data_IF_785888429795
#
_entry.id   IF_785888429795
#
_cell.length_a   1.000
_cell.length_b   1.000
_cell.length_c   1.000
_cell.angle_alpha   90.00
_cell.angle_beta   90.00
_cell.angle_gamma   90.00
#
_symmetry.space_group_name_H-M   'P 1'
#
loop_
_entity.id
_entity.type
_entity.pdbx_description
1 polymer ?
#
# COMPACT_ATOMS: atom_id res chain seq x y z
N UNK A 1 -3.73 -22.89 -26.71
CA UNK A 1 -2.51 -23.75 -26.42
C UNK A 1 -2.24 -24.89 -27.39
N UNK A 2 -1.41 -25.95 -27.35
CA UNK A 2 -1.16 -27.12 -27.40
C UNK A 2 -2.07 -28.04 -26.62
N UNK A 3 -2.76 -29.06 -27.67
CA UNK A 3 -3.73 -30.59 -27.12
C UNK A 3 -2.68 -31.24 -25.69
N UNK A 4 -1.33 -31.00 -25.73
CA UNK A 4 -0.35 -31.78 -24.90
C UNK A 4 -0.99 -30.99 -23.69
N UNK A 5 -0.31 -29.89 -23.86
CA UNK A 5 -0.16 -28.86 -22.42
C UNK A 5 -1.41 -29.01 -21.99
N UNK A 6 -2.80 -28.78 -22.47
CA UNK A 6 -4.33 -28.56 -22.32
C UNK A 6 -4.72 -29.58 -21.30
N UNK A 7 -3.97 -31.22 -22.09
CA UNK A 7 -3.89 -32.40 -21.10
C UNK A 7 -3.34 -32.72 -20.16
N UNK A 8 -2.27 -32.31 -20.26
CA UNK A 8 -1.76 -32.13 -19.09
C UNK A 8 -1.63 -31.28 -17.50
N UNK A 9 -2.38 -30.22 -18.17
CA UNK A 9 -3.16 -29.32 -16.77
C UNK A 9 -4.16 -30.21 -16.46
N UNK A 10 -5.12 -30.55 -17.08
CA UNK A 10 -6.29 -30.99 -16.93
C UNK A 10 -6.37 -32.43 -16.03
N UNK A 11 -5.04 -32.70 -16.07
CA UNK A 11 -4.67 -34.62 -15.25
C UNK A 11 -4.68 -34.13 -13.67
N UNK A 12 -5.27 -35.29 -12.89
CA UNK A 12 -6.00 -34.97 -12.06
C UNK A 12 -4.59 -35.30 -11.18
N UNK A 13 -3.18 -35.62 -11.52
CA UNK A 13 -1.74 -35.85 -10.55
C UNK A 13 -1.28 -34.53 -10.77
N UNK A 14 -0.99 -34.16 -9.26
CA UNK A 14 -0.31 -32.55 -9.60
C UNK A 14 1.08 -32.79 -10.35
N UNK A 15 1.96 -33.89 -10.14
CA UNK A 15 3.13 -33.54 -11.16
C UNK A 15 2.81 -34.00 -12.89
N UNK A 16 1.95 -34.00 -13.15
CA UNK A 16 1.17 -34.20 -14.56
C UNK A 16 1.65 -32.58 -14.91
N UNK A 17 0.20 -32.08 -13.92
CA UNK A 17 -0.60 -30.50 -14.28
C UNK A 17 1.10 -30.01 -14.13
N UNK A 18 1.66 -29.97 -13.09
CA UNK A 18 3.38 -29.39 -13.20
C UNK A 18 4.43 -29.53 -14.22
N UNK A 19 4.22 -30.75 -15.05
CA UNK A 19 5.21 -31.23 -16.56
C UNK A 19 4.41 -30.14 -17.75
N UNK A 20 2.98 -29.95 -17.36
CA UNK A 20 2.30 -29.38 -18.25
C UNK A 20 2.72 -27.36 -18.16
N UNK A 21 2.68 -27.13 -16.91
CA UNK A 21 2.67 -25.74 -16.80
C UNK A 21 4.22 -24.99 -17.12
N UNK A 22 5.14 -26.15 -16.93
CA UNK A 22 6.71 -25.89 -17.50
C UNK A 22 6.94 -25.71 -19.00
N UNK A 23 5.80 -26.73 -19.48
CA UNK A 23 5.68 -26.86 -21.10
C UNK A 23 5.16 -25.42 -21.36
N UNK A 24 4.25 -25.10 -21.11
CA UNK A 24 3.66 -23.94 -21.10
C UNK A 24 4.45 -22.49 -20.82
N UNK A 25 5.16 -22.88 -19.85
CA UNK A 25 6.08 -21.40 -19.63
C UNK A 25 7.28 -21.35 -20.68
N UNK A 26 7.63 -22.15 -21.02
CA UNK A 26 8.76 -22.74 -22.17
C UNK A 26 8.15 -21.80 -23.63
N UNK A 27 6.60 -22.33 -24.07
CA UNK A 27 6.00 -21.98 -24.91
C UNK A 27 5.61 -19.90 -24.51
N UNK A 28 5.32 -19.66 -23.86
CA UNK A 28 5.42 -18.53 -23.63
C UNK A 28 6.06 -17.62 -23.61
N UNK A 29 7.55 -17.82 -23.20
CA UNK A 29 8.44 -17.64 -22.84
C UNK A 29 9.26 -17.28 -24.56
N UNK A 30 9.12 -18.62 -25.48
CA UNK A 30 9.46 -18.53 -26.77
C UNK A 30 8.24 -17.59 -27.70
N UNK A 31 7.07 -17.09 -27.08
CA UNK A 31 6.61 -16.34 -28.03
C UNK A 31 6.46 -14.48 -27.62
N UNK A 32 7.21 -14.73 -26.49
CA UNK A 32 7.26 -13.37 -25.96
C UNK A 32 8.22 -12.69 -26.84
N UNK A 33 9.95 -13.69 -26.91
CA UNK A 33 10.66 -13.43 -27.82
C UNK A 33 10.42 -13.15 -29.19
N UNK A 34 9.52 -13.79 -29.61
CA UNK A 34 8.78 -13.34 -31.23
C UNK A 34 7.80 -12.39 -31.36
N UNK A 35 7.85 -11.51 -30.36
CA UNK A 35 6.48 -11.04 -30.16
C UNK A 35 5.49 -11.40 -30.29
N UNK A 36 4.82 -12.35 -30.24
CA UNK A 36 3.55 -12.64 -30.99
C UNK A 36 2.89 -12.87 -29.50
N UNK A 37 2.25 -11.77 -29.67
CA UNK A 37 1.16 -11.53 -27.94
C UNK A 37 -0.07 -11.36 -28.44
N UNK A 38 -0.85 -12.07 -29.60
CA UNK A 38 -1.79 -12.03 -30.07
C UNK A 38 -1.89 -13.86 -29.38
N UNK A 39 -0.69 -14.48 -29.86
CA UNK A 39 -0.80 -15.81 -29.06
C UNK A 39 -1.08 -15.94 -27.96
N UNK A 40 -0.15 -15.37 -27.09
CA UNK A 40 0.23 -14.91 -25.54
C UNK A 40 -1.58 -14.86 -24.99
N UNK A 41 -2.06 -13.85 -25.58
CA UNK A 41 -3.20 -13.40 -25.31
C UNK A 41 -4.75 -14.43 -25.18
N UNK A 42 -4.30 -15.30 -26.66
CA UNK A 42 -5.24 -16.41 -26.97
C UNK A 42 -4.98 -17.61 -25.89
N UNK A 43 -3.60 -17.62 -25.62
CA UNK A 43 -3.52 -19.02 -24.48
C UNK A 43 -4.17 -18.83 -22.90
N UNK A 44 -3.79 -17.33 -22.69
CA UNK A 44 -4.38 -16.49 -21.25
C UNK A 44 -5.80 -16.99 -20.70
N UNK A 45 -6.79 -16.39 -21.96
CA UNK A 45 -8.00 -16.29 -22.51
C UNK A 45 -8.16 -17.58 -22.60
N UNK A 46 -7.92 -18.92 -23.13
CA UNK A 46 -8.10 -20.34 -23.24
C UNK A 46 -7.62 -20.88 -21.48
N UNK A 47 -6.70 -20.34 -20.79
CA UNK A 47 -6.49 -20.10 -19.06
C UNK A 47 -7.71 -19.85 -18.17
N UNK A 48 -8.12 -18.52 -18.86
CA UNK A 48 -9.16 -17.90 -17.62
C UNK A 48 -10.60 -18.53 -17.91
N UNK A 49 -10.86 -19.07 -19.66
CA UNK A 49 -12.50 -19.00 -19.99
C UNK A 49 -12.74 -20.64 -19.75
N UNK A 50 -11.18 -21.38 -20.00
CA UNK A 50 -11.58 -22.83 -20.18
C UNK A 50 -11.33 -23.66 -18.89
N UNK A 51 -10.59 -23.07 -17.96
CA UNK A 51 -10.12 -23.36 -17.05
C UNK A 51 -10.59 -23.11 -15.51
N UNK A 52 -9.92 -21.86 -15.46
CA UNK A 52 -9.82 -20.97 -13.81
C UNK A 52 -11.72 -20.97 -13.78
N UNK A 53 -12.65 -20.24 -14.81
CA UNK A 53 -13.51 -20.03 -14.76
C UNK A 53 -14.35 -21.55 -14.78
N UNK A 54 -13.69 -22.18 -14.98
CA UNK A 54 -14.62 -23.67 -15.35
C UNK A 54 -15.64 -24.28 -14.04
N UNK A 55 -16.31 -23.11 -13.04
CA UNK A 55 -16.48 -23.81 -12.11
C UNK A 55 -17.11 -25.57 -11.40
N UNK A 56 -17.58 -25.91 -12.57
CA UNK A 56 -17.85 -27.36 -12.64
C UNK A 56 -17.16 -28.26 -12.22
N UNK A 57 -15.72 -28.19 -12.80
CA UNK A 57 -14.71 -29.19 -13.03
C UNK A 57 -13.03 -28.48 -12.11
N UNK A 58 -13.38 -28.84 -10.53
CA UNK A 58 -11.97 -28.43 -9.87
C UNK A 58 -10.89 -28.77 -10.24
N UNK A 59 -11.26 -29.94 -11.13
CA UNK A 59 -9.62 -30.07 -11.87
C UNK A 59 -8.91 -29.09 -12.60
N UNK A 60 -9.94 -28.87 -13.71
CA UNK A 60 -9.28 -27.99 -14.44
C UNK A 60 -9.35 -26.13 -14.20
N UNK A 61 -9.69 -26.07 -12.78
CA UNK A 61 -9.78 -24.79 -12.14
C UNK A 61 -7.98 -25.11 -11.64
N UNK A 62 -7.40 -26.14 -10.90
CA UNK A 62 -6.19 -26.41 -10.38
C UNK A 62 -5.17 -25.77 -11.61
N UNK A 63 -5.95 -26.73 -12.76
CA UNK A 63 -4.93 -26.74 -14.05
C UNK A 63 -4.51 -25.01 -14.23
N UNK A 64 -5.61 -24.76 -14.09
CA UNK A 64 -5.93 -22.82 -14.67
C UNK A 64 -4.93 -22.28 -13.75
N UNK A 65 -4.65 -22.42 -12.59
CA UNK A 65 -4.76 -21.66 -11.63
C UNK A 65 -3.00 -21.87 -11.51
N UNK A 66 -2.27 -23.37 -11.63
CA UNK A 66 -0.94 -23.49 -12.07
C UNK A 66 -0.69 -22.89 -13.18
N UNK A 67 -1.61 -22.94 -13.92
CA UNK A 67 -1.18 -22.27 -15.68
C UNK A 67 -0.75 -21.20 -15.73
N UNK A 68 -1.69 -20.21 -14.96
CA UNK A 68 -1.57 -18.84 -14.90
C UNK A 68 -0.17 -18.30 -14.38
N UNK A 69 -0.34 -19.06 -13.06
CA UNK A 69 1.36 -18.94 -12.24
C UNK A 69 2.14 -19.49 -13.14
N UNK A 70 2.59 -20.01 -14.25
CA UNK A 70 3.37 -20.38 -14.83
C UNK A 70 3.69 -19.49 -16.03
N UNK A 71 2.46 -18.60 -16.84
CA UNK A 71 2.12 -17.67 -17.53
C UNK A 71 2.85 -16.80 -16.90
N UNK A 72 2.55 -15.82 -15.54
CA UNK A 72 3.11 -14.87 -14.99
C UNK A 72 4.53 -14.95 -14.87
N UNK A 73 5.57 -15.83 -14.58
CA UNK A 73 6.47 -16.07 -14.55
C UNK A 73 7.59 -16.17 -15.90
N UNK A 74 6.66 -16.86 -16.98
CA UNK A 74 7.37 -16.81 -18.37
C UNK A 74 7.00 -15.17 -18.91
N UNK A 75 6.25 -14.44 -18.87
CA UNK A 75 6.11 -12.97 -18.91
C UNK A 75 7.10 -12.02 -18.65
N UNK A 76 7.31 -12.58 -17.09
CA UNK A 76 8.44 -11.14 -16.57
C UNK A 76 7.77 -10.04 -17.02
N UNK A 77 9.39 -9.41 -17.34
CA UNK A 77 8.22 -8.00 -17.50
C UNK A 77 7.16 -7.02 -18.25
N UNK A 78 6.74 -8.40 -19.27
CA UNK A 78 5.76 -8.26 -19.97
C UNK A 78 4.11 -8.43 -18.86
N UNK A 79 4.20 -9.38 -18.08
CA UNK A 79 2.97 -9.09 -17.30
C UNK A 79 2.04 -8.43 -16.83
N UNK A 80 2.33 -6.77 -16.61
CA UNK A 80 1.77 -5.88 -16.23
C UNK A 80 0.66 -5.52 -16.58
N UNK A 81 0.81 -5.58 -18.52
CA UNK A 81 0.00 -5.63 -19.49
C UNK A 81 -1.45 -6.76 -19.08
N UNK A 82 -1.07 -7.77 -18.19
CA UNK A 82 -1.51 -9.10 -18.42
C UNK A 82 -2.42 -8.92 -17.15
N UNK A 83 -2.45 -8.54 -16.02
CA UNK A 83 -2.56 -8.61 -14.72
C UNK A 83 -4.19 -8.24 -14.44
N UNK A 84 -4.98 -7.71 -15.69
CA UNK A 84 -6.65 -7.41 -15.34
C UNK A 84 -7.08 -8.56 -15.79
N UNK A 85 -6.41 -9.27 -16.72
CA UNK A 85 -6.78 -10.72 -17.38
C UNK A 85 -6.78 -11.50 -16.38
N UNK A 86 -5.39 -11.92 -15.35
CA UNK A 86 -4.88 -12.90 -14.94
C UNK A 86 -5.50 -13.12 -13.53
N UNK A 87 -5.58 -11.81 -12.84
CA UNK A 87 -5.98 -11.80 -11.53
C UNK A 87 -6.89 -11.53 -11.41
N UNK A 88 -7.82 -11.50 -11.72
CA UNK A 88 -9.84 -11.95 -11.46
C UNK A 88 -10.04 -13.07 -11.16
N UNK A 89 -9.24 -13.81 -12.43
CA UNK A 89 -9.95 -15.53 -12.52
C UNK A 89 -9.33 -16.18 -10.94
N UNK A 90 -8.09 -15.53 -10.64
CA UNK A 90 -7.54 -16.41 -9.60
C UNK A 90 -8.18 -15.78 -8.01
N UNK A 91 -8.53 -14.52 -8.14
CA UNK A 91 -9.15 -14.18 -7.17
C UNK A 91 -10.64 -14.86 -7.04
N UNK A 92 -11.68 -15.06 -7.52
CA UNK A 92 -12.99 -15.86 -7.91
C UNK A 92 -12.53 -17.30 -7.22
N UNK A 93 -11.44 -17.63 -7.56
CA UNK A 93 -11.04 -19.51 -6.76
C UNK A 93 -10.57 -19.17 -5.69
N UNK A 94 -10.52 -17.79 -4.59
CA UNK A 94 -10.27 -18.00 -2.95
C UNK A 94 -11.46 -18.41 -2.21
N UNK A 95 -12.64 -18.18 -3.01
CA UNK A 95 -13.90 -18.78 -2.54
C UNK A 95 -14.84 -19.50 -2.88
N UNK A 96 -13.69 -20.74 -3.63
CA UNK A 96 -14.35 -22.04 -4.10
C UNK A 96 -14.63 -22.80 -3.32
N UNK A 97 -15.69 -23.63 -3.57
CA UNK A 97 -16.00 -25.18 -2.80
C UNK A 97 -14.77 -25.89 -2.28
N UNK A 98 -14.27 -26.32 -3.21
CA UNK A 98 -13.28 -27.24 -3.47
C UNK A 98 -12.07 -26.68 -2.54
N UNK A 99 -11.74 -26.80 -1.30
CA UNK A 99 -10.61 -26.45 -0.93
C UNK A 99 -8.98 -26.50 -1.25
N UNK A 100 -8.85 -27.48 -2.02
CA UNK A 100 -7.71 -27.57 -2.86
C UNK A 100 -7.56 -26.81 -3.68
N UNK A 101 -8.95 -25.90 -4.25
CA UNK A 101 -8.85 -24.84 -5.45
C UNK A 101 -8.49 -23.35 -4.54
N UNK A 102 -9.22 -23.33 -3.66
CA UNK A 102 -8.46 -22.04 -2.71
C UNK A 102 -6.95 -22.32 -2.15
N UNK A 103 -6.73 -23.24 -1.70
CA UNK A 103 -5.51 -23.56 -1.61
C UNK A 103 -4.07 -23.11 -2.61
N UNK A 104 -4.63 -23.39 -3.91
CA UNK A 104 -4.04 -23.34 -5.18
C UNK A 104 -4.34 -21.69 -6.13
N UNK A 105 -5.48 -21.50 -5.30
CA UNK A 105 -5.54 -19.57 -6.00
C UNK A 105 -4.24 -18.82 -4.90
N UNK A 106 -4.35 -19.53 -3.33
CA UNK A 106 -3.50 -18.72 -3.02
C UNK A 106 -1.77 -18.69 -3.48
N UNK A 107 -1.07 -19.91 -3.98
CA UNK A 107 0.02 -20.17 -4.48
C UNK A 107 0.15 -19.64 -5.48
N UNK A 108 -0.86 -19.36 -6.50
CA UNK A 108 -0.84 -19.19 -7.82
C UNK A 108 -0.72 -17.14 -7.76
N UNK A 109 -1.89 -16.87 -6.88
CA UNK A 109 -1.68 -15.34 -6.63
C UNK A 109 0.13 -15.13 -5.99
N UNK A 110 0.42 -15.61 -4.98
CA UNK A 110 1.89 -15.92 -4.48
C UNK A 110 3.42 -15.62 -5.75
N UNK A 111 3.01 -16.49 -6.35
CA UNK A 111 3.57 -16.55 -7.58
C UNK A 111 3.87 -15.49 -8.57
N UNK A 112 2.25 -14.83 -8.68
CA UNK A 112 1.89 -13.99 -9.61
C UNK A 112 2.52 -12.75 -8.98
N UNK A 113 1.99 -12.47 -7.59
CA UNK A 113 2.37 -11.22 -6.63
C UNK A 113 4.70 -11.25 -6.64
N UNK A 114 5.06 -12.09 -6.39
CA UNK A 114 6.11 -12.45 -6.87
C UNK A 114 6.53 -11.90 -7.89
N UNK A 115 6.52 -12.11 -9.06
CA UNK A 115 7.10 -11.71 -10.30
C UNK A 115 6.42 -9.84 -10.48
N UNK A 116 5.07 -9.89 -10.09
CA UNK A 116 4.43 -8.29 -10.41
C UNK A 116 5.05 -7.52 -9.60
N UNK A 117 5.57 -7.56 -8.36
CA UNK A 117 6.16 -6.40 -7.17
C UNK A 117 4.74 -5.41 -7.36
N UNK A 118 5.47 -4.53 -7.22
CA UNK A 118 4.51 -3.14 -6.76
C UNK A 118 3.32 -2.99 -7.87
N UNK A 119 3.49 -3.44 -9.14
CA UNK A 119 2.26 -3.50 -9.87
C UNK A 119 1.03 -4.26 -8.99
N UNK A 120 1.16 -5.47 -8.54
CA UNK A 120 0.17 -6.36 -7.77
C UNK A 120 -0.95 -5.31 -6.75
N UNK A 121 -0.14 -4.12 -6.66
CA UNK A 121 -0.94 -3.13 -5.70
C UNK A 121 -2.03 -2.68 -5.93
N UNK A 122 -2.25 -2.32 -7.05
CA UNK A 122 -3.53 -1.92 -8.26
C UNK A 122 -4.71 -2.94 -7.95
N UNK A 123 -4.26 -4.24 -7.54
CA UNK A 123 -5.26 -4.71 -6.84
C UNK A 123 -5.19 -5.09 -5.27
N UNK A 124 -4.71 -4.63 -4.80
CA UNK A 124 -4.81 -4.58 -3.03
C UNK A 124 -5.73 -4.61 -2.54
N UNK A 125 -6.92 -3.90 -2.92
CA UNK A 125 -8.31 -3.60 -1.86
C UNK A 125 -9.11 -5.33 -2.38
N UNK A 126 -9.00 -6.22 -3.73
CA UNK A 126 -9.46 -7.02 -3.56
C UNK A 126 -8.61 -8.28 -2.78
N UNK A 127 -7.34 -7.98 -2.88
CA UNK A 127 -6.26 -9.22 -2.48
C UNK A 127 -6.46 -8.99 -1.09
N UNK A 128 -6.70 -8.02 -0.45
CA UNK A 128 -7.15 -7.68 1.09
C UNK A 128 -8.27 -8.19 1.63
N UNK A 129 -9.26 -8.01 0.44
CA UNK A 129 -10.31 -8.69 0.89
C UNK A 129 -10.64 -9.76 1.30
N UNK A 130 -9.62 -10.87 0.61
CA UNK A 130 -9.99 -12.48 0.17
C UNK A 130 -9.12 -12.45 1.29
N UNK A 131 -7.76 -12.22 1.33
CA UNK A 131 -7.03 -12.18 2.75
C UNK A 131 -7.89 -12.65 3.58
N UNK A 132 -8.92 -11.37 4.27
CA UNK A 132 -9.59 -11.11 5.39
C UNK A 132 -10.44 -12.68 5.36
N UNK A 133 -11.05 -12.68 4.69
CA UNK A 133 -11.45 -14.38 4.56
C UNK A 133 -11.13 -15.58 4.35
N UNK A 134 -9.81 -15.77 3.77
CA UNK A 134 -9.07 -16.72 3.76
C UNK A 134 -8.38 -17.09 4.92
N UNK A 135 -7.97 -15.98 5.80
CA UNK A 135 -7.52 -16.23 7.47
C UNK A 135 -8.31 -16.99 8.22
N UNK A 136 -9.86 -16.94 7.99
CA UNK A 136 -10.89 -17.36 8.58
C UNK A 136 -11.45 -18.82 7.81
N UNK A 137 -10.55 -19.78 6.93
CA UNK A 137 -11.21 -20.40 6.34
C UNK A 137 -11.48 -21.56 7.34
N UNK A 138 -12.20 -23.18 6.77
CA UNK A 138 -12.11 -23.94 7.63
C UNK A 138 -11.16 -24.92 7.44
N UNK A 139 -10.11 -24.77 6.00
CA UNK A 139 -9.17 -25.83 6.23
C UNK A 139 -7.79 -25.18 6.68
N UNK A 140 -6.50 -25.55 7.10
CA UNK A 140 -4.96 -25.50 7.57
C UNK A 140 -4.70 -25.03 6.60
N UNK A 141 -4.45 -25.79 5.75
CA UNK A 141 -3.81 -25.69 4.36
C UNK A 141 -4.19 -24.31 3.58
N UNK A 142 -5.42 -24.28 3.37
CA UNK A 142 -5.46 -22.68 3.02
C UNK A 142 -5.07 -21.91 3.56
N UNK A 143 -5.39 -21.63 4.90
CA UNK A 143 -4.57 -20.81 6.10
C UNK A 143 -3.23 -20.58 5.77
N UNK A 144 -2.42 -21.86 5.53
CA UNK A 144 -0.73 -22.00 5.82
C UNK A 144 -0.71 -21.17 4.52
N UNK A 145 -1.58 -21.32 3.40
CA UNK A 145 -1.25 -20.61 2.14
C UNK A 145 -1.66 -19.50 2.03
N UNK A 146 -2.44 -18.87 2.32
CA UNK A 146 -2.97 -17.64 3.06
C UNK A 146 -1.97 -16.36 3.63
N UNK A 147 -1.42 -17.08 4.70
CA UNK A 147 -0.66 -17.13 5.21
C UNK A 147 0.75 -16.36 4.55
N UNK A 148 0.79 -17.12 4.02
CA UNK A 148 2.74 -16.74 2.81
C UNK A 148 1.85 -15.76 1.87
N UNK A 149 0.83 -15.53 1.28
CA UNK A 149 0.46 -14.88 0.65
C UNK A 149 0.25 -13.39 1.11
N UNK A 150 0.27 -13.16 2.30
CA UNK A 150 -0.39 -12.21 3.36
C UNK A 150 1.01 -11.99 3.70
N UNK A 151 2.27 -12.77 3.81
CA UNK A 151 3.22 -12.04 4.34
C UNK A 151 4.25 -11.41 3.11
N UNK A 152 3.91 -11.73 1.79
CA UNK A 152 4.51 -11.50 0.81
C UNK A 152 3.60 -10.16 0.08
N UNK A 153 2.89 -10.14 0.30
CA UNK A 153 1.82 -8.51 0.44
C UNK A 153 2.04 -7.75 0.83
N UNK A 154 2.55 -7.84 2.56
CA UNK A 154 2.90 -6.85 3.49
C UNK A 154 4.09 -6.22 3.11
N UNK A 155 5.36 -7.21 2.92
CA UNK A 155 6.55 -7.39 2.12
C UNK A 155 6.30 -5.99 0.74
N UNK A 156 5.57 -5.98 -0.20
CA UNK A 156 5.44 -5.16 -1.27
C UNK A 156 5.26 -4.09 -0.92
N UNK A 157 3.94 -3.92 -0.14
CA UNK A 157 3.12 -2.61 0.87
C UNK A 157 4.00 -1.82 1.39
N UNK A 158 5.02 -2.57 2.65
CA UNK A 158 6.80 -2.13 2.85
C UNK A 158 7.50 -1.19 1.98
N UNK A 159 7.84 -2.14 1.32
CA UNK A 159 8.83 -1.59 0.08
C UNK A 159 8.09 -0.34 -1.05
N UNK A 160 7.01 -0.59 -1.32
CA UNK A 160 6.62 0.27 -2.56
C UNK A 160 5.04 1.16 -2.55
N UNK A 161 4.39 1.13 -1.06
CA UNK A 161 3.20 1.62 -1.12
C UNK A 161 2.73 2.92 -1.75
N UNK A 162 4.27 4.02 -0.97
CA UNK A 162 4.38 4.97 -1.15
C UNK A 162 4.66 6.05 -2.33
N UNK A 163 5.10 4.69 -3.20
CA UNK A 163 6.46 5.58 -4.19
C UNK A 163 5.90 4.74 -5.70
N UNK A 164 5.43 3.68 -5.66
CA UNK A 164 5.33 2.77 -6.81
C UNK A 164 4.30 3.22 -7.80
N UNK A 165 4.56 3.29 -8.79
CA UNK A 165 3.62 4.37 -9.99
C UNK A 165 3.85 2.89 -10.84
N UNK A 166 2.36 2.90 -11.47
CA UNK A 166 2.38 1.93 -12.92
C UNK A 166 3.49 1.84 -13.61
N UNK A 167 3.91 0.92 -14.38
CA UNK A 167 4.79 0.79 -15.67
C UNK A 167 3.91 1.80 -16.55
N UNK A 168 2.77 0.97 -16.77
CA UNK A 168 1.69 1.20 -17.82
C UNK A 168 1.07 2.58 -18.12
N UNK A 169 1.33 3.14 -16.70
CA UNK A 169 0.90 4.86 -16.44
C UNK A 169 2.41 5.63 -17.31
N UNK A 170 3.20 5.32 -17.03
CA UNK A 170 4.84 6.29 -18.13
C UNK A 170 4.44 5.68 -19.30
N UNK A 171 3.50 4.82 -19.96
CA UNK A 171 3.59 4.73 -21.19
C UNK A 171 2.32 5.82 -22.09
N UNK A 172 1.40 5.68 -20.86
CA UNK A 172 0.38 6.91 -21.67
C UNK A 172 0.74 8.00 -21.81
N UNK A 173 1.50 8.47 -20.74
CA UNK A 173 2.29 10.12 -20.31
C UNK A 173 3.15 10.22 -21.89
N UNK A 174 3.90 9.31 -22.53
CA UNK A 174 4.81 9.84 -23.98
C UNK A 174 4.11 9.89 -24.98
N UNK A 175 2.88 10.38 -25.65
CA UNK A 175 2.25 10.40 -26.40
C UNK A 175 1.42 11.67 -26.39
N UNK A 176 1.99 12.47 -25.22
CA UNK A 176 1.76 13.87 -25.04
C UNK A 176 2.96 14.89 -25.32
N UNK A 177 3.86 15.11 -26.22
CA UNK A 177 4.92 15.99 -25.88
C UNK A 177 4.93 17.48 -26.64
N UNK A 178 4.05 18.15 -25.48
CA UNK A 178 4.17 19.46 -25.40
C UNK A 178 5.02 19.81 -24.03
N UNK A 179 6.47 20.49 -24.71
CA UNK A 179 7.73 21.11 -23.96
C UNK A 179 7.54 21.95 -22.76
N UNK A 180 6.16 22.49 -22.91
CA UNK A 180 6.25 23.94 -21.95
C UNK A 180 4.87 23.81 -20.83
N UNK A 181 4.48 22.34 -20.48
CA UNK A 181 3.75 22.16 -19.65
C UNK A 181 4.06 21.12 -18.28
N UNK A 182 5.90 21.05 -18.16
CA UNK A 182 6.68 20.05 -17.11
C UNK A 182 6.42 20.45 -15.90
N UNK A 183 6.15 21.83 -15.70
CA UNK A 183 6.49 22.17 -13.89
C UNK A 183 5.20 22.70 -13.15
N UNK A 184 3.65 21.76 -13.58
CA UNK A 184 2.87 21.94 -13.00
C UNK A 184 1.90 20.76 -13.10
N UNK A 185 2.47 19.54 -13.30
CA UNK A 185 2.17 18.46 -13.50
C UNK A 185 2.29 17.53 -11.62
N UNK A 186 0.97 17.62 -11.51
CA UNK A 186 1.02 16.65 -9.99
C UNK A 186 1.73 15.41 -10.08
N UNK A 187 2.28 14.67 -9.42
CA UNK A 187 3.06 13.66 -9.85
C UNK A 187 1.93 12.12 -9.94
N UNK A 188 2.36 11.17 -10.84
CA UNK A 188 1.17 10.45 -11.08
C UNK A 188 0.15 9.62 -9.83
N UNK A 189 -0.70 9.13 -10.02
CA UNK A 189 -0.74 8.00 -8.91
C UNK A 189 -0.50 7.37 -8.82
N UNK A 190 0.10 6.78 -6.98
CA UNK A 190 0.73 5.54 -6.64
C UNK A 190 -0.12 4.64 -7.18
N UNK A 191 0.57 3.10 -7.47
CA UNK A 191 -0.29 2.13 -7.91
C UNK A 191 -1.26 1.68 -6.25
N UNK A 192 -0.73 1.66 -5.08
CA UNK A 192 -1.26 1.79 -3.75
C UNK A 192 -1.94 3.07 -3.58
N UNK A 193 -3.12 2.75 -3.38
CA UNK A 193 -4.05 4.30 -2.45
C UNK A 193 -4.59 3.89 -1.15
N UNK A 194 -3.81 4.79 -0.18
CA UNK A 194 -4.36 4.30 1.19
C UNK A 194 -6.01 5.29 1.16
N UNK A 195 -6.12 6.51 0.40
CA UNK A 195 -7.77 7.16 0.44
C UNK A 195 -8.82 5.95 -0.16
N UNK A 196 -8.24 4.95 -1.39
CA UNK A 196 -9.03 4.30 -2.00
C UNK A 196 -9.11 3.31 -0.88
N UNK A 197 -8.53 2.95 0.15
CA UNK A 197 -8.34 1.45 0.79
C UNK A 197 -9.42 1.81 2.55
N UNK A 198 -9.60 3.14 2.11
CA UNK A 198 -9.99 3.73 3.70
C UNK A 198 -11.44 3.15 3.41
N UNK A 199 -12.00 3.01 2.79
CA UNK A 199 -13.66 2.19 2.94
C UNK A 199 -13.88 1.28 3.15
N UNK A 200 -12.91 0.66 2.30
CA UNK A 200 -13.07 -0.89 2.59
C UNK A 200 -12.65 -1.26 4.07
N UNK A 201 -11.34 -0.68 4.67
CA UNK A 201 -10.65 -0.48 6.24
C UNK A 201 -12.37 -0.53 7.13
N UNK A 202 -12.97 0.41 6.51
CA UNK A 202 -13.69 1.09 7.46
C UNK A 202 -15.14 -0.05 7.68
N UNK A 203 -15.24 -0.74 6.56
CA UNK A 203 -16.58 -1.67 6.98
C UNK A 203 -15.50 -2.75 7.77
N UNK A 204 -14.82 -3.19 7.02
CA UNK A 204 -13.98 -4.68 7.46
C UNK A 204 -13.80 -4.39 8.85
N UNK A 205 -13.31 -3.16 9.96
CA UNK A 205 -12.91 -2.93 11.49
C UNK A 205 -14.25 -3.71 12.11
N UNK A 206 -15.28 -4.11 12.15
CA UNK A 206 -16.47 -4.52 12.79
C UNK A 206 -16.44 -5.98 12.57
N UNK A 207 -15.69 -6.93 12.28
CA UNK A 207 -15.23 -8.46 12.29
C UNK A 207 -15.64 -8.61 13.42
N UNK A 208 -16.52 -9.75 13.84
CA UNK A 208 -16.52 -10.73 14.83
C UNK A 208 -15.58 -11.48 14.88
N UNK A 209 -14.75 -12.40 14.35
CA UNK A 209 -13.75 -13.62 14.09
C UNK A 209 -12.96 -13.04 14.26
N UNK A 210 -12.31 -13.66 15.80
CA UNK A 210 -10.74 -12.77 16.40
C UNK A 210 -9.59 -13.14 15.84
N UNK A 211 -9.39 -14.29 14.85
CA UNK A 211 -8.72 -14.45 13.99
C UNK A 211 -8.49 -13.19 12.78
N UNK A 212 -9.41 -12.57 12.40
CA UNK A 212 -9.61 -11.61 11.66
C UNK A 212 -9.49 -10.13 11.71
N UNK A 213 -10.02 -10.15 13.67
CA UNK A 213 -9.10 -8.99 14.20
C UNK A 213 -7.94 -8.84 13.93
N UNK A 214 -7.06 -9.80 14.47
CA UNK A 214 -5.51 -9.75 14.69
C UNK A 214 -5.36 -9.57 12.90
N UNK A 215 -5.41 -10.14 12.18
CA UNK A 215 -4.79 -9.62 10.92
C UNK A 215 -5.42 -8.48 10.59
N UNK A 216 -6.59 -7.61 10.92
CA UNK A 216 -6.62 -6.28 10.39
C UNK A 216 -5.72 -5.22 11.47
N UNK A 217 -5.59 -5.46 12.74
CA UNK A 217 -4.61 -4.95 13.25
C UNK A 217 -3.62 -5.08 12.98
N UNK A 218 -3.15 -6.13 12.30
CA UNK A 218 -1.26 -6.37 11.66
C UNK A 218 -1.35 -5.15 10.45
N UNK A 219 -2.36 -5.59 9.61
CA UNK A 219 -2.22 -4.30 8.36
C UNK A 219 -2.25 -3.21 9.07
N UNK A 220 -3.21 -2.74 9.79
CA UNK A 220 -3.06 -1.09 10.00
C UNK A 220 -1.61 -0.95 10.75
N UNK A 221 -1.38 -1.81 11.70
CA UNK A 221 -0.02 -1.33 12.29
C UNK A 221 1.01 -1.30 11.29
N UNK A 222 1.23 -2.02 10.30
CA UNK A 222 2.23 -2.10 8.84
C UNK A 222 1.94 -0.88 8.30
N UNK A 223 0.46 -0.35 7.48
CA UNK A 223 0.19 0.80 7.08
C UNK A 223 0.98 1.69 8.00
N UNK A 224 0.50 1.77 8.72
CA UNK A 224 0.89 3.26 9.67
C UNK A 224 2.30 3.52 10.19
N UNK A 225 2.96 2.21 9.95
CA UNK A 225 4.50 2.20 9.84
C UNK A 225 5.73 2.65 9.13
N UNK A 226 4.59 2.91 7.67
CA UNK A 226 5.06 3.50 6.25
C UNK A 226 4.54 5.01 6.54
N UNK A 227 5.78 5.65 6.92
CA UNK A 227 5.65 7.67 7.12
C UNK A 227 5.13 8.33 6.45
N UNK A 228 5.32 8.27 4.97
CA UNK A 228 4.26 9.10 3.27
C UNK A 228 3.45 8.31 3.23
N UNK A 229 2.44 7.07 4.04
CA UNK A 229 1.20 7.26 3.67
C UNK A 229 -0.05 8.17 4.66
N UNK A 230 1.02 8.30 6.16
CA UNK A 230 -0.01 9.41 6.88
C UNK A 230 -1.15 8.88 6.93
N UNK A 231 -1.42 7.54 7.80
CA UNK A 231 -2.59 6.80 7.94
C UNK A 231 -3.13 7.33 9.21
N UNK A 232 -2.51 7.70 9.90
CA UNK A 232 -2.89 8.39 11.08
C UNK A 232 -4.03 9.84 10.85
N UNK A 233 -4.33 10.10 9.52
CA UNK A 233 -4.98 11.16 8.82
C UNK A 233 -6.82 10.60 8.60
N UNK A 234 -6.61 9.37 8.47
CA UNK A 234 -7.86 8.36 8.58
C UNK A 234 -7.91 7.78 10.02
N UNK A 235 -7.57 8.25 11.01
CA UNK A 235 -7.84 7.38 12.43
C UNK A 235 -9.12 7.43 12.56
N UNK A 236 -9.89 8.80 12.37
CA UNK A 236 -11.43 8.55 13.09
C UNK A 236 -12.07 7.75 12.31
N UNK A 237 -11.93 7.32 10.59
CA UNK A 237 -12.80 6.38 10.14
C UNK A 237 -12.94 4.82 10.83
N UNK A 238 -11.59 4.43 11.22
CA UNK A 238 -11.52 3.32 11.83
C UNK A 238 -11.38 2.42 13.32
N UNK A 239 -10.98 4.33 13.91
CA UNK A 239 -10.70 4.47 15.80
C UNK A 239 -11.99 3.26 16.41
N UNK A 240 -13.20 3.68 15.78
CA UNK A 240 -14.32 2.96 17.04
C UNK A 240 -14.23 1.85 16.61
N UNK A 241 -13.77 0.95 15.89
CA UNK A 241 -13.53 -0.68 15.57
C UNK A 241 -12.08 -0.94 16.55
N UNK A 242 -11.14 -0.37 16.14
CA UNK A 242 -10.09 -0.49 17.12
C UNK A 242 -10.46 -0.46 18.93
N UNK A 243 -11.29 0.60 19.25
CA UNK A 243 -11.88 0.70 20.82
C UNK A 243 -12.29 -0.55 21.03
N UNK A 244 -12.96 -1.14 20.22
CA UNK A 244 -14.37 -2.69 20.32
C UNK A 244 -12.86 -3.25 20.43
N UNK A 245 -12.09 -3.47 19.88
CA UNK A 245 -10.97 -4.81 19.85
C UNK A 245 -10.10 -4.53 21.18
N UNK A 246 -9.87 -3.21 21.78
CA UNK A 246 -9.62 -2.80 23.01
C UNK A 246 -10.04 -3.62 24.36
N UNK A 247 -11.51 -3.96 23.92
CA UNK A 247 -12.41 -5.51 24.52
C UNK A 247 -12.83 -6.75 24.18
N UNK A 248 -11.94 -6.69 23.23
CA UNK A 248 -11.91 -8.37 22.52
C UNK A 248 -11.32 -9.37 23.65
N UNK A 249 -12.31 -10.94 24.17
CA UNK A 249 -12.26 -12.06 24.99
C UNK A 249 -10.83 -12.56 24.50
N UNK A 250 -10.36 -12.15 23.19
CA UNK A 250 -9.02 -12.83 23.52
C UNK A 250 -7.85 -12.01 23.44
N UNK A 251 -7.13 -12.43 24.30
CA UNK A 251 -5.47 -11.91 24.56
C UNK A 251 -4.98 -11.07 23.71
N UNK A 252 -4.70 -12.40 22.91
CA UNK A 252 -3.83 -11.54 21.71
C UNK A 252 -4.05 -10.52 20.88
N UNK A 253 -5.60 -10.62 20.31
CA UNK A 253 -6.51 -9.27 19.63
C UNK A 253 -6.50 -7.96 20.69
N UNK A 254 -6.57 -7.90 22.47
CA UNK A 254 -5.96 -6.82 22.89
C UNK A 254 -4.92 -6.78 22.80
N UNK A 255 -3.62 -7.15 22.97
CA UNK A 255 -1.98 -6.84 23.02
C UNK A 255 -1.84 -6.25 21.82
N UNK A 256 -2.60 -6.80 20.74
CA UNK A 256 -2.07 -6.29 19.78
C UNK A 256 -2.63 -5.22 19.28
N UNK A 257 -3.72 -4.56 19.74
CA UNK A 257 -4.58 -3.42 19.81
C UNK A 257 -4.27 -2.44 20.20
N UNK A 258 -3.77 -2.88 21.81
CA UNK A 258 -2.89 -1.73 22.45
C UNK A 258 -1.79 -1.05 22.14
N UNK A 259 -1.36 -2.25 21.61
CA UNK A 259 0.03 -1.43 20.74
C UNK A 259 -0.15 -0.89 19.67
N UNK A 260 -0.72 -0.93 19.02
CA UNK A 260 -1.11 -0.55 17.57
C UNK A 260 -1.70 0.87 18.20
N UNK A 261 -2.89 0.98 19.11
CA UNK A 261 -3.38 2.95 19.74
C UNK A 261 -2.30 3.40 20.33
N UNK A 262 -1.15 2.78 20.92
CA UNK A 262 0.21 3.36 21.78
C UNK A 262 0.58 4.32 20.80
N UNK A 263 0.74 2.94 19.45
CA UNK A 263 1.91 3.95 18.10
C UNK A 263 0.84 5.19 17.64
N UNK A 264 -0.15 4.85 17.21
CA UNK A 264 -1.37 6.16 16.87
C UNK A 264 -0.84 7.48 18.08
N UNK A 265 -1.08 7.02 19.34
CA UNK A 265 -1.40 8.02 20.51
C UNK A 265 0.48 8.57 20.19
N UNK A 266 1.66 8.22 20.18
CA UNK A 266 2.74 8.89 20.20
C UNK A 266 3.22 9.41 18.95
N UNK A 267 2.56 9.10 17.79
CA UNK A 267 2.76 9.33 16.72
C UNK A 267 1.67 11.45 16.68
N UNK A 268 0.38 10.91 16.75
CA UNK A 268 -0.22 12.25 17.01
C UNK A 268 0.21 13.33 18.28
N UNK A 269 0.95 13.02 19.16
CA UNK A 269 1.72 13.65 20.52
C UNK A 269 2.93 14.09 19.48
N UNK A 270 3.89 13.26 18.83
CA UNK A 270 4.84 13.73 17.84
C UNK A 270 4.43 14.79 16.87
N UNK A 271 3.19 14.62 16.06
CA UNK A 271 2.90 15.81 15.05
C UNK A 271 1.98 16.98 15.63
N UNK A 272 1.80 16.90 17.15
CA UNK A 272 1.19 18.38 17.89
C UNK A 272 2.22 18.81 18.35
N UNK A 273 3.34 18.39 18.81
CA UNK A 273 5.04 19.32 18.81
C UNK A 273 4.97 20.03 17.84
N UNK A 274 5.60 18.90 16.87
CA UNK A 274 5.88 19.77 15.55
C UNK A 274 5.26 21.06 15.30
N UNK A 275 4.10 20.85 14.90
CA UNK A 275 3.02 22.16 15.02
C UNK A 275 3.11 22.84 16.02
N UNK A 276 3.23 22.94 17.22
CA UNK A 276 3.35 23.38 18.06
C UNK A 276 4.76 24.37 18.28
N UNK A 277 5.87 23.76 17.62
CA UNK A 277 6.86 24.61 17.34
C UNK A 277 6.86 25.16 16.20
N UNK A 278 6.46 24.81 15.42
CA UNK A 278 6.61 25.58 13.98
C UNK A 278 5.70 26.95 14.00
N UNK A 279 4.28 26.76 15.25
CA UNK A 279 3.83 27.86 15.18
C UNK A 279 4.36 29.00 16.32
N UNK A 280 5.30 28.26 17.30
CA UNK A 280 5.83 29.29 18.22
C UNK A 280 7.54 30.06 17.38
N UNK A 281 7.68 29.07 16.23
CA UNK A 281 9.14 29.89 15.59
C UNK A 281 8.42 31.37 14.52
N UNK A 282 7.06 30.67 13.82
CA UNK A 282 6.85 31.87 13.09
C UNK A 282 6.41 33.16 13.63
N UNK A 283 5.28 32.64 15.39
CA UNK A 283 5.10 33.86 16.31
C UNK A 283 6.37 34.69 16.87
N UNK A 284 7.73 34.10 16.89
CA UNK A 284 8.95 34.54 17.19
C UNK A 284 9.46 35.90 16.46
N UNK A 285 9.39 34.92 14.87
CA UNK A 285 9.96 35.95 13.34
C UNK A 285 8.96 37.36 13.61
N UNK A 286 7.75 37.00 13.72
CA UNK A 286 6.96 38.44 13.68
C UNK A 286 6.96 39.12 14.66
N UNK A 287 6.79 38.78 15.85
CA UNK A 287 7.19 39.59 16.89
C UNK A 287 8.88 40.59 16.74
N UNK A 288 9.84 39.57 16.32
CA UNK A 288 11.19 40.08 16.21
C UNK A 288 11.02 41.70 15.47
N UNK A 289 10.38 41.30 13.93
CA UNK A 289 10.56 42.16 12.58
C UNK A 289 9.42 43.64 13.25
N UNK A 290 8.58 43.75 14.35
CA UNK A 290 8.04 44.65 14.74
C UNK A 290 8.76 45.50 15.96
N UNK A 291 9.80 44.82 16.31
CA UNK A 291 10.60 45.70 17.45
C UNK A 291 12.00 46.20 16.91
N UNK A 292 11.82 46.15 15.43
CA UNK A 292 13.39 46.98 14.81
C UNK A 292 12.75 47.90 13.77
N UNK A 293 11.35 47.76 13.36
CA UNK A 293 10.66 49.19 12.52
C UNK A 293 10.43 50.19 13.52
N UNK A 294 10.60 50.17 15.19
CA UNK A 294 10.28 51.60 16.51
C UNK A 294 11.84 51.76 16.51
N UNK A 295 12.91 51.80 16.27
CA UNK A 295 14.21 52.09 16.85
C UNK A 295 15.19 53.19 15.72
N UNK A 296 14.35 53.28 14.58
CA UNK A 296 15.42 54.63 14.26
C UNK A 296 14.32 55.96 14.69
N UNK A 297 14.84 56.21 14.87
CA UNK A 297 15.16 58.51 15.02
C UNK A 297 15.51 59.10 15.91
N UNK A 298 16.80 59.70 15.70
CA UNK A 298 17.21 60.81 16.21
C UNK A 298 17.89 60.76 17.36
N UNK A 299 19.42 61.26 17.70
CA UNK A 299 20.23 62.15 16.69
C UNK A 299 21.40 62.98 17.94
N UNK A 300 22.49 62.72 17.89
CA UNK A 300 23.48 63.53 17.35
C UNK A 300 24.63 63.62 18.60
N UNK A 301 25.88 63.64 17.94
CA UNK A 301 27.29 64.40 18.02
C UNK A 301 27.62 64.87 20.05
N UNK A 302 29.03 64.20 20.41
CA UNK A 302 30.72 64.91 19.74
C UNK A 302 31.34 64.31 20.76
N UNK A 303 32.80 63.66 19.62
CA UNK A 303 34.10 64.00 19.56
C UNK A 303 35.03 63.61 20.98
N UNK A 304 35.64 62.81 20.61
CA UNK A 304 37.21 62.67 21.68
C UNK A 304 37.92 61.43 21.18
N UNK A 305 39.38 61.81 20.47
CA UNK A 305 40.13 60.98 19.98
C UNK A 305 40.96 59.69 21.15
N UNK A 306 41.30 58.72 21.02
CA UNK A 306 42.92 58.42 20.83
C UNK A 306 42.65 56.41 20.76
N UNK A 307 43.53 56.32 19.01
CA UNK A 307 44.06 55.09 19.24
C UNK A 307 43.93 53.99 19.37
N UNK A 308 43.35 52.82 18.52
CA UNK A 308 43.48 51.24 18.74
C UNK A 308 42.31 50.54 17.87
N UNK A 309 43.35 50.59 16.66
CA UNK A 309 43.01 49.43 15.59
C UNK A 309 41.78 49.18 14.54
N UNK A 310 42.56 48.95 13.30
CA UNK A 310 41.75 49.04 12.19
C UNK A 310 41.22 47.35 12.01
N UNK A 311 40.31 47.49 11.61
CA UNK A 311 38.97 47.08 10.59
C UNK A 311 39.32 45.39 10.25
N UNK A 312 38.27 44.79 10.50
CA UNK A 312 37.23 43.79 9.72
C UNK A 312 36.00 43.67 10.10
N UNK A 313 35.19 44.25 9.75
CA UNK A 313 33.17 44.03 9.90
C UNK A 313 32.74 43.44 9.19
N UNK A 314 32.64 41.97 9.11
CA UNK A 314 32.02 41.38 8.00
C UNK A 314 30.47 41.73 8.81
N UNK A 315 29.51 42.73 8.71
CA UNK A 315 28.29 41.90 8.46
C UNK A 315 27.95 40.71 7.65
N UNK A 316 27.87 39.86 7.70
CA UNK A 316 27.03 38.84 7.29
C UNK A 316 25.71 39.13 7.42
N UNK A 317 25.12 40.51 6.56
CA UNK A 317 23.69 39.82 6.67
C UNK A 317 23.34 38.78 5.59
N UNK A 318 23.43 37.82 5.62
CA UNK A 318 23.11 36.64 5.53
C UNK A 318 21.57 36.87 5.22
N UNK A 319 20.71 37.03 3.88
CA UNK A 319 19.65 37.13 4.13
C UNK A 319 19.29 35.76 3.57
N UNK A 320 18.94 34.79 4.73
CA UNK A 320 18.54 33.44 4.74
C UNK A 320 17.40 33.16 3.43
N UNK A 321 17.50 33.32 2.43
CA UNK A 321 16.25 33.15 1.87
C UNK A 321 15.46 31.48 2.34
N UNK A 322 14.68 32.07 3.00
CA UNK A 322 13.94 31.11 3.98
C UNK A 322 13.49 29.31 2.86
N UNK A 323 14.35 28.43 2.48
CA UNK A 323 14.03 27.27 2.30
C UNK A 323 13.92 27.13 3.70
N UNK A 324 12.45 26.79 4.06
CA UNK A 324 12.06 26.26 5.51
C UNK A 324 12.53 24.67 5.48
N UNK A 325 13.32 24.48 6.06
CA UNK A 325 13.52 22.74 5.95
C UNK A 325 12.45 21.90 6.04
N UNK A 326 12.13 21.39 5.33
CA UNK A 326 10.66 20.71 5.56
C UNK A 326 10.74 19.53 6.18
N UNK A 327 9.92 19.31 7.39
CA UNK A 327 9.88 18.51 8.58
C UNK A 327 8.77 17.28 8.60
N UNK A 328 8.91 16.25 8.13
CA UNK A 328 8.17 15.12 8.39
C UNK A 328 7.08 15.11 9.23
N UNK A 329 5.85 15.39 8.61
CA UNK A 329 4.60 15.35 9.56
C UNK A 329 4.06 16.73 9.83
N UNK A 330 4.54 17.97 9.09
CA UNK A 330 4.35 19.48 9.55
C UNK A 330 3.12 19.90 8.59
N UNK A 331 2.60 19.14 7.40
CA UNK A 331 1.38 19.20 6.46
C UNK A 331 0.02 18.14 7.26
N UNK A 332 0.32 16.68 7.76
CA UNK A 332 -0.23 15.54 8.53
C UNK A 332 -1.50 16.92 8.94
N UNK A 333 -2.94 16.62 8.75
CA UNK A 333 -4.11 16.99 8.73
C UNK A 333 -5.17 16.10 9.83
N UNK A 334 -4.78 16.37 10.88
CA UNK A 334 -5.66 15.06 12.16
C UNK A 334 -6.57 15.88 12.68
N UNK A 335 -7.75 15.17 12.65
CA UNK A 335 -9.48 15.05 13.04
C UNK A 335 -9.61 15.64 14.42
N UNK A 336 -9.48 16.02 15.10
CA UNK A 336 -9.01 15.97 16.93
C UNK A 336 -9.94 15.71 17.20
N UNK A 337 -11.31 17.06 16.65
CA UNK A 337 -12.27 17.06 17.35
C UNK A 337 -13.39 15.62 16.57
N UNK A 338 -13.47 14.45 15.72
CA UNK A 338 -14.28 13.50 15.41
C UNK A 338 -13.22 12.39 16.42
N UNK A 339 -12.09 12.27 16.37
CA UNK A 339 -11.36 11.30 17.53
C UNK A 339 -12.14 11.54 18.98
N UNK A 340 -12.12 12.85 19.51
CA UNK A 340 -12.56 13.23 20.78
C UNK A 340 -14.15 12.67 20.87
N UNK A 341 -15.70 12.97 19.57
CA UNK A 341 -16.62 12.32 19.30
C UNK A 341 -16.89 11.35 19.54
N UNK A 342 -15.64 10.38 18.67
CA UNK A 342 -15.88 8.90 19.03
C UNK A 342 -15.17 8.30 20.24
N UNK A 343 -14.19 8.79 20.99
CA UNK A 343 -13.72 8.91 22.41
C UNK A 343 -14.88 8.62 23.32
N UNK A 344 -15.70 10.37 23.41
CA UNK A 344 -16.91 10.27 24.20
C UNK A 344 -17.67 9.60 24.47
N UNK A 345 -18.45 8.77 22.67
CA UNK A 345 -19.29 8.20 22.44
C UNK A 345 -18.97 6.58 23.05
N UNK A 346 -17.61 5.57 22.64
CA UNK A 346 -17.32 5.18 23.65
C UNK A 346 -17.30 4.85 25.26
N UNK A 347 -17.02 6.15 25.85
CA UNK A 347 -17.24 6.09 27.17
C UNK A 347 -18.83 5.95 27.77
N UNK A 348 -19.72 6.49 27.15
CA UNK A 348 -20.90 6.37 27.09
C UNK A 348 -21.87 5.19 27.05
N UNK A 349 -21.26 4.91 26.10
CA UNK A 349 -21.86 3.11 25.63
C UNK A 349 -21.07 2.05 26.26
N UNK A 350 -21.74 0.80 27.25
CA UNK A 350 -21.38 -0.12 27.04
C UNK A 350 -20.69 -1.07 26.42
N UNK A 351 -19.64 -1.47 25.96
CA UNK A 351 -18.78 -2.03 25.08
C UNK A 351 -19.25 -3.75 24.91
#
# INVERSE_FOLDING_TARGET
>A
MDVSIQRALNDKLYDKRKVGALELERVIRELVVARDYPRVQAILEQLCNEFAYAVHQPHARNGGLIGLAAAAIALGHELPRYLEKIVPPVLACFTDQDARVRYYACEAMYNIAKVAKGEILIYFNDIFDALCKLGADSELSVKNGAELLDRLIKDIVSESAASYVSVLEGELGQEITDKDELQDRSPPPTAFSLRRFIPLLQERIWVINPFTRQFLVGWITLLDSIPDLELVTFLPDFLGGLLRFLSDPNRDVHVATRACLDKFLNEIKRISRIKKGIAESKKSREGGKRKREESVDSGSVQIGPEEGDEVHSQTDDSESSGEEDWIPGQDVQINYRKILEILTATLDSPL
#
